data_IF_501495679945
#
_entry.id   IF_501495679945
#
_cell.length_a   1.000
_cell.length_b   1.000
_cell.length_c   1.000
_cell.angle_alpha   90.00
_cell.angle_beta   90.00
_cell.angle_gamma   90.00
#
_symmetry.space_group_name_H-M   'P 1'
#
loop_
_entity.id
_entity.type
_entity.pdbx_description
1 polymer ?
#
# COMPACT_ATOMS: atom_id res chain seq x y z
N UNK A 1 21.71 7.69 -26.75
CA UNK A 1 21.56 9.08 -26.54
C UNK A 1 20.58 9.11 -25.71
N UNK A 2 19.64 8.72 -25.93
CA UNK A 2 18.36 8.59 -25.03
C UNK A 2 18.19 7.85 -23.43
N UNK A 3 19.20 7.76 -23.53
CA UNK A 3 19.31 7.05 -22.05
C UNK A 3 20.73 7.84 -21.35
N UNK A 4 21.57 8.61 -21.89
CA UNK A 4 22.23 9.74 -21.53
C UNK A 4 21.20 10.89 -20.73
N UNK A 5 20.40 10.94 -21.72
CA UNK A 5 19.70 12.79 -21.55
C UNK A 5 18.67 12.38 -20.28
N UNK A 6 18.33 10.86 -20.11
CA UNK A 6 17.30 10.45 -19.24
C UNK A 6 17.90 10.79 -18.26
N UNK A 7 19.08 10.30 -17.63
CA UNK A 7 19.86 10.45 -16.73
C UNK A 7 20.44 12.16 -16.23
N UNK A 8 20.42 12.61 -16.95
CA UNK A 8 20.57 14.46 -17.11
C UNK A 8 19.79 15.34 -16.40
N UNK A 9 18.26 14.72 -16.85
CA UNK A 9 17.63 15.76 -16.05
C UNK A 9 16.74 16.59 -16.78
N UNK A 10 16.79 16.15 -18.14
CA UNK A 10 16.04 16.88 -19.62
C UNK A 10 14.87 15.57 -19.85
N UNK A 11 13.75 15.31 -19.17
CA UNK A 11 13.28 14.16 -19.87
C UNK A 11 12.36 14.99 -20.89
N UNK A 12 11.85 15.71 -20.90
CA UNK A 12 11.02 16.46 -21.94
C UNK A 12 11.91 16.26 -23.42
N UNK A 13 13.14 16.67 -23.21
CA UNK A 13 14.01 16.81 -24.32
C UNK A 13 14.20 15.46 -24.92
N UNK A 14 14.53 14.33 -24.13
CA UNK A 14 14.40 13.07 -24.50
C UNK A 14 13.39 11.87 -24.99
N UNK A 15 11.91 12.80 -24.32
CA UNK A 15 10.77 12.29 -24.86
C UNK A 15 10.21 12.53 -26.20
N UNK A 16 11.00 13.59 -26.70
CA UNK A 16 10.86 14.44 -28.29
C UNK A 16 11.76 14.00 -28.83
N UNK A 17 12.74 13.60 -28.78
CA UNK A 17 13.82 12.83 -29.42
C UNK A 17 13.29 11.49 -29.79
N UNK A 18 13.05 10.49 -28.71
CA UNK A 18 12.40 9.29 -29.21
C UNK A 18 10.99 9.17 -30.27
N UNK A 19 10.27 10.53 -29.87
CA UNK A 19 9.02 10.69 -30.68
C UNK A 19 9.29 11.05 -32.27
N UNK A 20 10.45 11.98 -32.28
CA UNK A 20 10.83 12.52 -33.62
C UNK A 20 11.76 11.41 -34.27
N UNK A 21 12.84 10.82 -33.70
CA UNK A 21 13.77 9.77 -34.28
C UNK A 21 12.95 8.44 -34.53
N UNK A 22 12.26 8.09 -34.29
CA UNK A 22 11.95 6.70 -34.54
C UNK A 22 10.15 6.12 -34.74
N UNK A 23 9.66 7.25 -35.01
CA UNK A 23 7.94 6.79 -34.74
C UNK A 23 7.80 5.54 -34.15
N UNK A 24 8.45 5.10 -32.95
CA UNK A 24 7.94 4.01 -31.87
C UNK A 24 7.26 4.94 -30.73
N UNK A 25 5.99 4.91 -31.04
CA UNK A 25 5.43 5.25 -29.66
C UNK A 25 5.46 4.27 -28.59
N UNK A 26 5.50 2.46 -28.46
CA UNK A 26 5.77 1.91 -27.63
C UNK A 26 7.26 2.36 -26.84
N UNK A 27 7.76 2.58 -27.08
CA UNK A 27 9.36 3.16 -26.61
C UNK A 27 9.33 4.34 -25.42
N UNK A 28 8.22 5.18 -26.42
CA UNK A 28 7.67 6.74 -25.64
C UNK A 28 6.83 5.94 -24.78
N UNK A 29 6.36 5.02 -24.89
CA UNK A 29 5.48 4.89 -23.38
C UNK A 29 6.16 4.16 -22.31
N UNK A 30 7.19 3.08 -22.90
CA UNK A 30 7.88 2.53 -22.11
C UNK A 30 8.87 3.09 -20.92
N UNK A 31 9.16 4.74 -21.33
CA UNK A 31 10.37 6.04 -21.41
C UNK A 31 9.33 6.48 -20.17
N UNK A 32 7.76 6.15 -20.59
CA UNK A 32 7.03 7.38 -19.50
C UNK A 32 6.69 6.33 -18.23
N UNK A 33 6.33 5.42 -19.03
CA UNK A 33 6.26 4.18 -17.66
C UNK A 33 7.38 3.71 -16.67
N UNK A 34 9.02 3.94 -16.95
CA UNK A 34 10.01 3.96 -15.88
C UNK A 34 10.22 5.92 -15.25
N UNK A 35 9.55 6.50 -16.02
CA UNK A 35 9.55 7.48 -15.15
C UNK A 35 8.44 8.56 -14.10
N UNK A 36 7.15 8.00 -14.45
CA UNK A 36 6.44 7.73 -13.70
C UNK A 36 5.84 9.73 -13.44
N UNK A 37 6.02 10.48 -14.23
CA UNK A 37 6.15 11.66 -14.69
C UNK A 37 4.67 12.34 -15.39
N UNK A 38 3.65 13.00 -14.81
CA UNK A 38 2.75 13.74 -15.47
C UNK A 38 2.62 14.04 -16.58
N UNK A 39 3.15 14.98 -16.32
CA UNK A 39 4.03 16.18 -17.49
C UNK A 39 4.68 15.12 -18.46
N UNK A 40 5.37 14.63 -18.56
CA UNK A 40 5.82 13.34 -19.78
C UNK A 40 4.71 13.03 -20.02
N UNK A 41 3.52 12.43 -19.27
CA UNK A 41 2.01 11.85 -20.29
C UNK A 41 1.69 12.67 -20.95
N UNK A 42 1.75 14.15 -20.13
CA UNK A 42 0.68 15.24 -20.97
C UNK A 42 1.32 15.32 -22.16
N UNK A 43 2.88 15.30 -22.71
CA UNK A 43 3.82 16.33 -23.48
C UNK A 43 3.06 14.99 -24.44
N UNK A 44 3.61 13.60 -24.01
CA UNK A 44 3.16 12.60 -25.17
C UNK A 44 1.40 12.43 -25.89
N UNK A 45 0.59 12.74 -24.94
CA UNK A 45 -1.03 12.75 -25.35
C UNK A 45 -0.81 13.88 -26.21
N UNK A 46 -0.30 14.89 -26.08
CA UNK A 46 -0.47 15.73 -27.00
C UNK A 46 0.19 15.76 -28.27
N UNK A 47 1.40 14.84 -28.56
CA UNK A 47 2.13 14.82 -29.36
C UNK A 47 0.60 13.26 -30.37
N UNK A 48 0.40 12.11 -29.76
CA UNK A 48 -0.66 11.19 -30.09
C UNK A 48 -2.02 11.86 -30.24
N UNK A 49 -2.50 13.06 -29.90
CA UNK A 49 -3.68 13.50 -30.27
C UNK A 49 -3.36 14.15 -32.11
N UNK A 50 -2.61 14.22 -32.46
CA UNK A 50 -1.86 14.96 -33.65
C UNK A 50 -2.16 13.61 -35.12
N UNK A 51 -2.20 12.31 -34.35
CA UNK A 51 -1.90 10.97 -35.36
C UNK A 51 -3.39 10.01 -34.62
N UNK A 52 -4.23 9.96 -35.69
CA UNK A 52 -5.68 8.56 -35.00
C UNK A 52 -4.59 7.01 -34.82
N UNK A 53 -4.03 6.77 -35.32
CA UNK A 53 -3.80 5.29 -35.25
C UNK A 53 -2.51 5.64 -33.90
N UNK A 54 -1.92 5.85 -33.50
CA UNK A 54 -1.51 6.71 -31.80
C UNK A 54 -2.15 6.54 -30.74
N UNK A 55 -3.47 7.26 -31.19
CA UNK A 55 -4.53 6.94 -29.87
C UNK A 55 -4.90 5.57 -29.29
N UNK A 56 -5.32 5.02 -30.69
CA UNK A 56 -5.91 3.75 -30.54
C UNK A 56 -4.99 2.48 -29.67
N UNK A 57 -3.49 2.87 -30.28
CA UNK A 57 -2.35 1.68 -29.50
C UNK A 57 -1.95 2.63 -28.09
N UNK A 58 -2.13 4.17 -27.54
CA UNK A 58 -2.30 4.00 -26.25
C UNK A 58 -3.01 4.04 -25.91
N UNK A 59 -3.97 4.20 -25.85
CA UNK A 59 -5.25 3.33 -24.64
C UNK A 59 -5.15 2.01 -24.65
N UNK A 60 -4.68 1.13 -25.64
CA UNK A 60 -4.19 -0.13 -25.44
C UNK A 60 -3.19 -0.31 -24.27
N UNK A 61 -2.20 0.21 -24.35
CA UNK A 61 -0.94 0.50 -23.67
C UNK A 61 -1.33 1.35 -22.30
N UNK A 62 -1.83 2.28 -22.49
CA UNK A 62 -1.98 3.30 -21.03
C UNK A 62 -2.20 2.36 -20.00
N UNK A 63 -3.06 1.54 -19.74
CA UNK A 63 -3.22 0.55 -18.29
C UNK A 63 -3.71 1.88 -17.54
N UNK A 64 -3.08 1.15 -15.96
CA UNK A 64 -3.78 2.22 -14.86
C UNK A 64 -2.50 3.25 -14.63
N UNK A 65 -2.03 3.58 -15.62
CA UNK A 65 -0.69 4.60 -15.34
C UNK A 65 -1.66 6.36 -15.71
N UNK A 66 -2.26 6.65 -16.47
CA UNK A 66 -3.02 7.66 -16.61
C UNK A 66 -4.11 7.43 -17.09
N UNK A 67 -5.28 8.39 -16.68
CA UNK A 67 -6.94 8.09 -16.39
C UNK A 67 -7.47 8.31 -18.27
N UNK A 68 -7.86 7.32 -18.78
CA UNK A 68 -8.16 7.51 -19.92
C UNK A 68 -9.18 8.82 -20.55
N UNK A 69 -10.12 9.21 -19.09
CA UNK A 69 -10.74 10.54 -19.30
C UNK A 69 -10.24 11.57 -20.24
N UNK A 70 -8.83 11.84 -20.02
CA UNK A 70 -7.75 12.89 -20.32
C UNK A 70 -8.01 12.82 -21.96
N UNK A 71 -7.89 11.58 -22.08
CA UNK A 71 -7.43 11.62 -23.96
C UNK A 71 -8.76 11.61 -24.80
N UNK A 72 -9.61 11.03 -23.88
CA UNK A 72 -11.25 11.63 -24.48
C UNK A 72 -11.24 12.74 -24.71
N UNK A 73 -11.14 13.43 -23.31
CA UNK A 73 -11.01 15.21 -23.76
C UNK A 73 -10.54 15.87 -24.72
N UNK A 74 -8.99 15.16 -25.38
CA UNK A 74 -8.68 15.89 -25.88
C UNK A 74 -8.85 15.60 -27.52
N UNK A 75 -9.47 14.33 -27.89
CA UNK A 75 -10.15 13.92 -28.83
C UNK A 75 -10.50 15.03 -29.56
N UNK A 76 -10.48 15.37 -31.10
CA UNK A 76 -11.40 16.48 -31.99
C UNK A 76 -12.71 15.97 -32.16
N UNK A 77 -13.83 16.43 -32.22
CA UNK A 77 -15.29 15.82 -32.70
C UNK A 77 -14.74 15.20 -33.81
N UNK A 78 -14.58 15.77 -34.74
CA UNK A 78 -14.23 15.22 -36.16
C UNK A 78 -13.26 14.54 -37.00
N UNK A 79 -12.69 13.47 -35.82
CA UNK A 79 -11.22 12.38 -36.00
C UNK A 79 -11.96 10.95 -36.41
N UNK A 80 -11.86 10.30 -37.18
CA UNK A 80 -12.43 8.79 -37.29
C UNK A 80 -10.79 8.27 -37.15
N UNK A 81 -10.94 7.76 -35.67
CA UNK A 81 -10.12 6.62 -34.77
C UNK A 81 -10.36 5.57 -35.14
N UNK A 82 -9.42 4.72 -36.12
CA UNK A 82 -10.09 2.84 -36.06
C UNK A 82 -9.70 2.13 -34.96
N UNK A 83 -10.29 1.40 -34.63
CA UNK A 83 -10.81 0.54 -33.36
C UNK A 83 -10.38 0.83 -32.10
N UNK A 84 -11.27 2.41 -32.07
CA UNK A 84 -11.53 3.28 -30.55
C UNK A 84 -12.29 2.07 -29.84
N UNK A 85 -13.93 1.84 -30.47
CA UNK A 85 -14.38 1.15 -30.02
C UNK A 85 -14.09 0.26 -28.84
N UNK A 86 -13.42 -0.88 -29.61
CA UNK A 86 -12.85 -2.43 -28.98
C UNK A 86 -11.61 -1.73 -28.09
N UNK A 87 -11.34 -0.96 -27.66
CA UNK A 87 -9.45 0.11 -27.23
C UNK A 87 -10.65 0.37 -25.69
N UNK A 88 -11.74 1.25 -26.07
CA UNK A 88 -12.59 1.71 -24.71
C UNK A 88 -13.40 0.52 -24.26
N UNK A 89 -13.61 0.03 -25.03
CA UNK A 89 -14.46 -1.66 -24.29
C UNK A 89 -13.27 -2.33 -23.68
N UNK A 90 -11.97 -2.61 -24.13
CA UNK A 90 -11.22 -3.47 -23.16
C UNK A 90 -10.70 -2.63 -22.14
N UNK A 91 -10.53 -1.39 -21.93
CA UNK A 91 -9.97 -0.18 -21.08
C UNK A 91 -11.18 -0.49 -20.16
N UNK A 92 -12.29 -0.29 -20.40
CA UNK A 92 -13.44 -0.01 -19.31
C UNK A 92 -13.57 -1.62 -18.75
N UNK A 93 -13.06 -2.51 -19.20
CA UNK A 93 -13.50 -4.18 -19.07
C UNK A 93 -12.02 -3.89 -17.54
N UNK A 94 -10.96 -3.64 -18.02
CA UNK A 94 -9.77 -3.64 -17.26
C UNK A 94 -10.07 -2.66 -15.81
N UNK A 95 -10.66 -1.81 -16.15
CA UNK A 95 -10.78 -0.65 -14.78
C UNK A 95 -11.96 -1.30 -13.79
N UNK A 96 -13.10 -2.23 -14.27
CA UNK A 96 -14.16 -2.78 -13.64
C UNK A 96 -13.60 -4.39 -13.52
N UNK A 97 -12.46 -4.74 -13.67
CA UNK A 97 -11.71 -5.49 -12.75
C UNK A 97 -10.57 -5.13 -11.93
N UNK A 98 -10.17 -4.05 -11.90
CA UNK A 98 -9.62 -3.29 -11.27
C UNK A 98 -10.24 -2.57 -10.14
N UNK A 99 -11.64 -2.43 -10.41
CA UNK A 99 -12.39 -1.96 -9.16
C UNK A 99 -13.10 -3.33 -8.25
N UNK A 100 -13.64 -4.10 -8.99
CA UNK A 100 -13.53 -5.59 -8.52
C UNK A 100 -12.34 -6.34 -7.52
N UNK A 101 -11.20 -6.00 -8.63
CA UNK A 101 -9.98 -6.40 -7.26
C UNK A 101 -9.83 -5.78 -6.01
N UNK A 102 -9.98 -4.39 -5.97
CA UNK A 102 -9.62 -3.65 -4.81
C UNK A 102 -11.07 -3.13 -3.78
N UNK A 103 -12.36 -4.45 -4.49
CA UNK A 103 -13.38 -4.22 -3.50
C UNK A 103 -12.61 -4.89 -2.92
N UNK A 104 -12.76 -6.61 -3.79
CA UNK A 104 -12.08 -8.09 -2.92
C UNK A 104 -11.00 -7.33 -1.92
N UNK A 105 -9.95 -6.81 -2.04
CA UNK A 105 -8.80 -6.54 -0.96
C UNK A 105 -9.91 -5.60 0.12
N UNK A 106 -10.50 -4.82 0.05
CA UNK A 106 -10.42 -4.08 0.84
C UNK A 106 -11.47 -4.87 1.61
N UNK A 107 -12.72 -5.76 1.35
CA UNK A 107 -13.20 -6.74 2.23
C UNK A 107 -12.32 -7.79 2.77
N UNK A 108 -11.59 -8.31 2.41
CA UNK A 108 -10.51 -8.97 3.39
C UNK A 108 -9.68 -8.37 4.14
N UNK A 109 -9.23 -7.24 3.67
CA UNK A 109 -8.62 -6.39 4.83
C UNK A 109 -9.30 -5.81 5.86
N UNK A 110 -10.56 -5.75 6.01
CA UNK A 110 -11.77 -5.24 6.99
C UNK A 110 -11.85 -6.26 7.74
N UNK A 111 -12.20 -7.55 6.94
CA UNK A 111 -12.55 -8.70 8.05
C UNK A 111 -11.54 -9.29 8.92
N UNK A 112 -9.62 -9.09 8.55
CA UNK A 112 -8.79 -9.54 8.64
C UNK A 112 -8.61 -8.30 10.41
N UNK A 113 -8.75 -7.07 9.93
CA UNK A 113 -8.99 -6.20 11.10
C UNK A 113 -10.03 -6.03 11.92
N UNK A 114 -11.25 -6.54 12.17
CA UNK A 114 -12.20 -6.85 13.23
C UNK A 114 -12.08 -8.31 13.57
N UNK A 115 -11.17 -9.25 12.99
CA UNK A 115 -10.74 -10.75 13.55
C UNK A 115 -10.33 -10.57 14.57
N UNK A 116 -9.33 -9.67 14.30
CA UNK A 116 -7.94 -8.99 14.83
C UNK A 116 -8.25 -8.55 16.62
N UNK A 117 -9.28 -7.10 16.09
CA UNK A 117 -9.95 -6.40 17.00
C UNK A 117 -10.40 -7.59 18.00
N UNK A 118 -11.40 -8.16 17.65
CA UNK A 118 -12.31 -8.68 18.48
C UNK A 118 -11.19 -9.84 19.18
N UNK A 119 -10.41 -10.48 18.59
CA UNK A 119 -9.35 -11.34 19.49
C UNK A 119 -8.81 -10.24 20.54
N UNK A 120 -8.05 -8.61 20.03
CA UNK A 120 -7.91 -8.73 20.98
C UNK A 120 -8.57 -8.16 22.10
N UNK A 121 -10.04 -8.02 21.75
CA UNK A 121 -10.89 -7.26 22.46
C UNK A 121 -11.29 -8.85 24.21
N UNK A 122 -10.86 -9.67 23.23
CA UNK A 122 -11.56 -11.11 23.91
C UNK A 122 -10.44 -11.28 24.86
N UNK A 123 -8.74 -11.15 24.92
CA UNK A 123 -7.95 -11.05 25.63
C UNK A 123 -7.88 -10.07 26.45
N UNK A 124 -8.25 -9.10 25.99
CA UNK A 124 -8.52 -7.63 26.93
C UNK A 124 -9.28 -7.94 28.36
N UNK A 125 -10.10 -8.69 27.98
CA UNK A 125 -11.13 -8.74 28.56
C UNK A 125 -11.74 -9.79 29.69
N UNK A 126 -10.89 -11.10 28.94
CA UNK A 126 -11.22 -12.45 29.83
C UNK A 126 -10.52 -12.24 31.36
N UNK A 127 -11.42 -12.84 32.24
CA UNK A 127 -10.38 -12.76 33.39
C UNK A 127 -9.45 -13.60 33.22
N UNK A 128 -8.37 -13.27 34.19
CA UNK A 128 -7.15 -13.44 34.40
C UNK A 128 -6.93 -14.88 35.36
N UNK A 129 -6.81 -15.99 35.75
CA UNK A 129 -7.04 -16.50 36.98
C UNK A 129 -5.24 -16.28 37.38
N UNK A 130 -5.17 -15.48 38.75
CA UNK A 130 -3.78 -15.72 39.46
C UNK A 130 -3.88 -16.47 41.15
N UNK A 131 -2.83 -17.69 40.71
CA UNK A 131 -2.70 -18.78 41.75
C UNK A 131 -2.32 -18.25 42.86
N UNK A 132 -2.22 -19.07 44.14
CA UNK A 132 -1.14 -18.76 45.00
C UNK A 132 0.54 -19.38 44.66
N UNK A 133 0.26 -19.76 43.86
CA UNK A 133 1.53 -20.50 43.47
C UNK A 133 2.35 -19.69 42.07
N UNK A 134 1.50 -18.68 41.37
CA UNK A 134 1.61 -18.30 40.12
C UNK A 134 2.83 -17.14 41.00
N UNK A 135 4.02 -17.61 39.65
CA UNK A 135 5.62 -16.96 40.10
C UNK A 135 4.77 -15.16 38.96
N UNK A 136 5.96 -14.60 39.82
CA UNK A 136 6.22 -13.06 39.12
C UNK A 136 7.18 -13.41 38.52
N UNK A 137 7.16 -12.72 37.32
CA UNK A 137 8.14 -12.87 35.91
C UNK A 137 9.27 -12.07 36.11
N UNK A 138 9.55 -11.32 37.24
CA UNK A 138 10.74 -10.44 37.20
C UNK A 138 11.69 -10.88 38.29
N UNK A 139 11.03 -11.85 39.46
CA UNK A 139 11.84 -12.26 40.70
C UNK A 139 11.63 -13.86 41.13
N UNK A 140 10.46 -14.22 40.09
CA UNK A 140 10.39 -15.82 39.99
C UNK A 140 9.81 -16.29 41.78
N UNK A 141 9.52 -15.48 42.14
CA UNK A 141 8.61 -15.31 43.86
C UNK A 141 7.03 -15.96 43.31
N UNK A 142 6.45 -16.31 44.29
CA UNK A 142 5.18 -15.80 44.62
C UNK A 142 4.10 -14.88 44.61
N UNK A 143 3.40 -14.51 43.63
CA UNK A 143 2.73 -13.18 43.40
C UNK A 143 1.47 -12.60 44.77
N UNK A 144 1.49 -14.32 45.43
CA UNK A 144 0.36 -13.53 46.70
C UNK A 144 1.40 -14.08 47.70
N UNK A 145 1.29 -12.86 48.70
CA UNK A 145 1.93 -13.09 50.34
C UNK A 145 0.65 -14.12 50.68
N UNK A 146 0.31 -15.03 51.70
CA UNK A 146 -0.49 -15.49 53.00
C UNK A 146 -0.96 -14.25 54.04
N UNK A 147 0.37 -13.50 54.20
CA UNK A 147 0.07 -12.42 55.22
C UNK A 147 -0.41 -10.83 54.51
N UNK A 148 -1.78 -10.52 55.22
CA UNK A 148 -2.28 -9.75 54.83
C UNK A 148 -1.64 -8.49 54.66
N UNK A 149 -0.54 -8.48 56.09
CA UNK A 149 0.51 -6.66 55.78
C UNK A 149 1.29 -6.71 55.01
N UNK A 150 1.52 -7.73 53.75
CA UNK A 150 2.33 -7.61 52.94
C UNK A 150 1.34 -7.93 51.39
N UNK A 151 0.66 -7.22 51.42
CA UNK A 151 -0.58 -7.02 50.59
C UNK A 151 0.74 -5.96 49.18
N UNK A 152 0.99 -6.79 48.18
CA UNK A 152 1.53 -6.14 46.71
C UNK A 152 0.50 -6.15 46.04
N UNK A 153 0.80 -4.64 45.48
CA UNK A 153 0.42 -4.41 44.23
C UNK A 153 0.91 -5.56 42.68
N UNK A 154 -0.29 -6.11 42.08
CA UNK A 154 0.22 -6.87 41.25
C UNK A 154 -0.32 -6.34 39.62
N UNK A 155 0.38 -6.48 38.86
CA UNK A 155 0.38 -5.83 37.11
C UNK A 155 0.20 -7.04 36.64
N UNK A 156 -0.81 -7.00 35.61
CA UNK A 156 -1.13 -8.06 34.96
C UNK A 156 -1.10 -7.44 33.25
N UNK A 157 -0.45 -7.95 32.64
CA UNK A 157 -0.36 -7.17 30.90
C UNK A 157 -1.14 -8.02 30.55
N UNK A 158 -1.84 -7.43 29.37
CA UNK A 158 -2.74 -8.25 27.96
C UNK A 158 -2.14 -9.45 26.95
N UNK A 159 -0.55 -9.78 27.36
CA UNK A 159 -0.41 -11.05 27.38
C UNK A 159 -0.50 -12.37 28.23
N UNK A 160 -1.16 -11.91 29.31
CA UNK A 160 -1.42 -12.52 30.51
C UNK A 160 -0.32 -13.11 31.42
N UNK A 161 1.15 -12.08 31.53
CA UNK A 161 1.85 -12.52 32.37
C UNK A 161 1.80 -11.12 33.12
N UNK A 162 2.44 -11.80 34.49
CA UNK A 162 1.95 -11.21 35.91
C UNK A 162 3.29 -10.91 36.57
N UNK A 163 3.73 -9.37 37.27
CA UNK A 163 4.73 -8.97 37.78
C UNK A 163 4.39 -8.09 39.05
N UNK A 164 5.14 -8.25 40.49
CA UNK A 164 5.16 -7.17 41.66
C UNK A 164 4.85 -5.83 40.69
N UNK A 165 3.92 -4.59 41.27
CA UNK A 165 4.42 -3.76 40.91
C UNK A 165 5.68 -3.25 41.68
N UNK A 166 6.25 -3.77 42.45
CA UNK A 166 7.29 -2.97 42.74
C UNK A 166 8.56 -3.80 42.31
N UNK A 167 8.60 -4.81 41.03
CA UNK A 167 9.52 -5.74 40.78
C UNK A 167 10.17 -5.48 39.03
N UNK A 168 8.82 -4.29 38.72
CA UNK A 168 8.81 -3.33 37.48
C UNK A 168 8.73 -1.87 37.46
N UNK A 169 9.96 -1.02 37.74
CA UNK A 169 9.93 0.35 37.14
C UNK A 169 9.85 0.79 36.34
N UNK A 170 9.25 -0.29 34.90
CA UNK A 170 8.61 0.28 33.39
C UNK A 170 7.60 -0.51 33.52
N UNK A 171 6.25 -0.15 33.90
CA UNK A 171 4.78 -0.47 33.61
C UNK A 171 4.30 -0.30 32.36
N UNK A 172 5.19 -0.35 31.16
CA UNK A 172 4.52 -0.07 29.64
C UNK A 172 4.95 -0.75 28.70
N UNK A 173 5.29 -2.43 29.32
CA UNK A 173 5.46 -3.59 28.62
C UNK A 173 6.09 -4.68 29.38
N UNK A 174 5.38 -5.85 28.93
CA UNK A 174 6.15 -7.16 29.83
C UNK A 174 7.37 -7.67 29.58
N UNK A 175 8.12 -7.90 30.01
CA UNK A 175 9.79 -8.60 29.59
C UNK A 175 9.85 -9.58 29.24
N UNK A 176 8.98 -10.55 29.33
CA UNK A 176 8.92 -11.76 28.29
C UNK A 176 8.58 -11.52 26.83
N UNK A 177 7.48 -10.85 26.72
CA UNK A 177 6.91 -10.06 25.28
C UNK A 177 7.23 -8.84 24.29
N UNK A 178 8.26 -8.25 25.51
CA UNK A 178 8.35 -7.22 24.60
C UNK A 178 9.56 -7.90 23.54
N UNK A 179 9.68 -7.07 22.22
CA UNK A 179 10.61 -7.51 21.77
C UNK A 179 11.87 -7.22 21.88
N UNK A 180 12.84 -7.67 22.00
CA UNK A 180 13.91 -7.66 22.01
C UNK A 180 14.61 -7.00 21.27
N UNK A 181 14.71 -5.86 21.19
CA UNK A 181 14.99 -4.37 19.49
C UNK A 181 16.26 -5.08 19.19
N UNK A 182 16.51 -5.49 18.24
CA UNK A 182 17.30 -6.04 17.48
C UNK A 182 18.65 -5.06 17.95
N UNK A 183 19.97 -5.06 18.24
CA UNK A 183 20.76 -4.03 18.55
C UNK A 183 22.09 -4.20 16.78
#
# INVERSE_FOLDING_TARGET
LVFLLGRGGNQRAALKVIIDDQKRLDKAIDFCKEHDDADLWNDLITFAVKRPDYITELMRNIGTYVDPTIIIRRIPSAMTIPGLRDSLVKTLHDYALQISLQEGCRRVTLNDVGELLERLMRLQTRGVYVGAITPCVACHKPLLSEDVRYAVDVVIFFCGHFAHGYCDDRLLACPICAPKRAK
#
